data_IF_858763544263
#
_entry.id   IF_858763544263
#
_cell.length_a   1.000
_cell.length_b   1.000
_cell.length_c   1.000
_cell.angle_alpha   90.00
_cell.angle_beta   90.00
_cell.angle_gamma   90.00
#
_symmetry.space_group_name_H-M   'P 1'
#
loop_
_entity.id
_entity.type
_entity.pdbx_description
1 polymer ?
#
# COMPACT_ATOMS: atom_id res chain seq x y z
N UNK A 1 -50.47 27.71 -28.12
CA UNK A 1 -51.18 29.68 -28.54
C UNK A 1 -51.48 29.73 -26.89
N UNK A 2 -50.68 30.65 -26.42
CA UNK A 2 -50.79 31.44 -25.27
C UNK A 2 -51.96 32.71 -25.59
N UNK A 3 -53.31 32.02 -24.52
CA UNK A 3 -53.93 33.33 -23.59
C UNK A 3 -53.98 33.19 -22.47
N UNK A 4 -53.91 34.45 -21.53
CA UNK A 4 -54.07 34.28 -19.86
C UNK A 4 -55.74 35.51 -20.30
N UNK A 5 -56.11 36.04 -19.27
CA UNK A 5 -56.70 35.79 -17.89
C UNK A 5 -57.90 36.36 -17.83
N UNK A 6 -59.10 35.59 -16.65
CA UNK A 6 -59.74 36.82 -16.01
C UNK A 6 -60.35 36.15 -14.69
N UNK A 7 -59.83 37.29 -13.76
CA UNK A 7 -59.92 37.65 -12.68
C UNK A 7 -61.50 38.09 -11.88
N UNK A 8 -61.51 37.93 -10.58
CA UNK A 8 -62.52 38.08 -9.74
C UNK A 8 -63.48 37.60 -9.67
N UNK A 9 -64.62 37.38 -8.74
CA UNK A 9 -65.20 38.02 -7.25
C UNK A 9 -64.65 37.30 -5.98
N UNK A 10 -64.76 37.88 -4.64
CA UNK A 10 -64.71 37.63 -3.09
C UNK A 10 -65.61 37.29 -2.75
N UNK A 11 -65.84 36.52 -2.06
CA UNK A 11 -66.50 36.16 -1.20
C UNK A 11 -66.66 36.07 0.74
N UNK A 12 -66.33 37.19 1.19
CA UNK A 12 -66.21 36.55 2.53
C UNK A 12 -67.06 35.74 3.17
N UNK A 13 -66.62 34.82 3.78
CA UNK A 13 -67.51 33.98 4.83
C UNK A 13 -66.72 34.26 6.42
N UNK A 14 -66.68 35.43 7.30
CA UNK A 14 -66.60 34.88 8.73
C UNK A 14 -67.10 33.67 9.27
N UNK A 15 -66.39 33.05 10.02
CA UNK A 15 -66.68 31.35 10.99
C UNK A 15 -65.98 31.49 12.05
N UNK A 16 -66.72 31.31 12.97
CA UNK A 16 -65.71 31.54 14.75
C UNK A 16 -64.94 30.65 14.79
N UNK A 17 -64.13 31.19 15.82
CA UNK A 17 -62.91 30.12 16.57
C UNK A 17 -63.20 29.56 17.19
N UNK A 18 -62.30 28.60 17.61
CA UNK A 18 -62.15 27.31 18.39
C UNK A 18 -60.42 27.37 18.77
N UNK A 19 -60.50 27.64 19.42
CA UNK A 19 -58.82 27.59 20.45
C UNK A 19 -58.62 26.70 20.73
N UNK A 20 -57.59 26.05 19.37
CA UNK A 20 -56.58 24.71 19.63
C UNK A 20 -54.78 25.23 19.81
N UNK A 21 -54.56 25.17 21.04
CA UNK A 21 -53.41 25.47 21.38
C UNK A 21 -52.28 24.45 20.72
N UNK A 22 -51.94 24.73 19.35
CA UNK A 22 -50.74 24.03 19.16
C UNK A 22 -49.62 24.81 18.94
N UNK A 23 -49.00 24.96 19.93
CA UNK A 23 -47.21 25.14 20.56
C UNK A 23 -46.37 25.03 19.29
N UNK A 24 -45.96 25.89 18.23
CA UNK A 24 -45.35 25.93 17.49
C UNK A 24 -43.34 25.08 17.72
N UNK A 25 -43.28 24.06 17.56
CA UNK A 25 -42.07 23.35 18.09
C UNK A 25 -41.24 24.11 16.66
N UNK A 26 -40.40 24.97 17.76
CA UNK A 26 -39.21 25.60 16.97
C UNK A 26 -37.98 24.38 16.74
N UNK A 27 -37.86 23.70 15.80
CA UNK A 27 -36.62 22.95 15.00
C UNK A 27 -35.39 23.93 15.65
N UNK A 28 -34.84 23.65 16.43
CA UNK A 28 -33.85 23.67 17.01
C UNK A 28 -32.61 23.33 15.42
N UNK A 29 -31.91 23.94 14.74
CA UNK A 29 -30.54 23.76 13.28
C UNK A 29 -30.47 22.81 14.78
N UNK A 30 -29.79 21.61 14.15
CA UNK A 30 -28.69 20.55 14.43
C UNK A 30 -27.64 21.09 14.54
N UNK A 31 -26.65 21.12 15.96
CA UNK A 31 -25.36 21.36 15.44
C UNK A 31 -24.36 20.94 14.48
N UNK A 32 -24.37 21.64 13.23
CA UNK A 32 -23.17 21.39 12.66
C UNK A 32 -22.06 21.08 13.30
N UNK A 33 -21.48 19.72 13.34
CA UNK A 33 -20.09 19.22 13.69
C UNK A 33 -19.21 20.33 13.72
N UNK A 34 -18.82 20.48 14.88
CA UNK A 34 -17.36 21.44 15.13
C UNK A 34 -16.64 20.39 14.94
N UNK A 35 -15.00 20.68 13.54
CA UNK A 35 -14.28 19.80 13.94
C UNK A 35 -13.37 20.06 14.58
N UNK A 36 -13.16 18.92 14.96
CA UNK A 36 -12.34 18.62 16.53
C UNK A 36 -10.90 19.21 16.50
N UNK A 37 -10.34 20.21 16.95
CA UNK A 37 -8.66 20.90 16.31
C UNK A 37 -7.73 19.48 17.16
N UNK A 38 -7.82 18.70 17.25
CA UNK A 38 -6.72 17.87 18.14
C UNK A 38 -6.77 16.29 17.47
N UNK A 39 -7.66 15.91 16.49
CA UNK A 39 -7.32 14.90 15.16
C UNK A 39 -6.25 14.45 14.35
N UNK A 40 -4.90 14.38 14.81
CA UNK A 40 -3.38 14.63 14.11
C UNK A 40 -3.87 13.56 12.77
N UNK A 41 -3.65 13.85 11.76
CA UNK A 41 -4.00 13.00 10.36
C UNK A 41 -3.89 11.52 10.75
N UNK A 42 -4.42 10.35 9.90
CA UNK A 42 -3.31 9.62 9.56
C UNK A 42 -2.68 10.00 7.91
N UNK A 43 -1.64 9.28 7.83
CA UNK A 43 -1.19 9.37 6.75
C UNK A 43 -1.12 7.85 6.39
N UNK A 44 -1.21 6.99 5.09
CA UNK A 44 -1.06 6.14 4.54
C UNK A 44 0.12 6.21 3.44
N UNK A 45 1.19 5.66 4.15
CA UNK A 45 2.33 5.08 3.10
C UNK A 45 2.60 4.06 2.83
N UNK A 46 3.19 4.35 1.94
CA UNK A 46 4.08 2.16 1.35
C UNK A 46 5.34 2.24 1.13
N UNK A 47 5.67 0.99 2.43
CA UNK A 47 7.12 0.63 2.46
C UNK A 47 7.24 -1.05 2.22
N UNK A 48 8.46 -0.81 1.55
CA UNK A 48 9.00 -2.15 1.15
C UNK A 48 9.73 -3.09 2.00
N UNK A 49 9.79 -4.37 1.42
CA UNK A 49 10.19 -5.28 2.21
C UNK A 49 10.75 -6.55 1.57
N UNK A 50 11.70 -7.43 2.12
CA UNK A 50 12.30 -8.63 0.73
C UNK A 50 11.37 -9.20 1.01
N UNK A 51 11.21 -10.44 -0.36
CA UNK A 51 10.82 -11.50 -0.36
C UNK A 51 11.84 -12.33 -0.99
N UNK A 52 12.21 -13.51 -0.66
CA UNK A 52 12.42 -14.75 -1.29
C UNK A 52 11.99 -15.10 -2.30
N UNK A 53 12.81 -14.96 -3.72
CA UNK A 53 12.12 -15.96 -4.99
C UNK A 53 12.86 -16.11 -6.00
N UNK A 54 12.62 -16.94 -6.70
CA UNK A 54 13.39 -17.96 -7.85
C UNK A 54 13.90 -17.03 -8.55
N UNK A 55 13.68 -15.96 -8.40
CA UNK A 55 14.66 -15.03 -9.44
C UNK A 55 15.79 -13.86 -8.24
N UNK A 56 16.02 -14.24 -6.80
CA UNK A 56 16.84 -13.77 -5.90
C UNK A 56 15.40 -12.74 -4.92
N UNK A 57 16.23 -12.52 -3.91
CA UNK A 57 15.90 -11.57 -3.25
C UNK A 57 14.95 -10.37 -4.35
N UNK A 58 13.52 -9.80 -4.00
CA UNK A 58 13.17 -8.91 -4.48
C UNK A 58 12.18 -8.08 -3.33
N UNK A 59 11.83 -6.78 -4.03
CA UNK A 59 11.34 -6.36 -3.00
C UNK A 59 9.43 -6.35 -3.36
N UNK A 60 9.00 -6.65 -2.02
CA UNK A 60 7.09 -6.75 -1.96
C UNK A 60 6.55 -5.10 -0.82
N UNK A 61 5.80 -4.47 -1.56
CA UNK A 61 5.07 -3.20 -0.84
C UNK A 61 3.86 -3.69 -0.03
N UNK A 62 3.97 -3.57 1.04
CA UNK A 62 2.91 -3.02 2.20
C UNK A 62 2.20 -1.41 2.12
N UNK A 63 1.10 -1.62 2.49
CA UNK A 63 0.68 -0.10 3.16
C UNK A 63 0.46 0.19 4.38
N UNK A 64 1.23 0.78 5.07
CA UNK A 64 0.68 1.60 6.86
C UNK A 64 -0.19 2.69 6.70
N UNK A 65 -0.82 2.59 7.80
CA UNK A 65 -1.61 3.85 8.08
C UNK A 65 -1.52 4.18 9.49
N UNK A 66 -0.67 5.52 9.79
CA UNK A 66 -0.48 5.72 11.27
C UNK A 66 -0.40 7.39 11.40
N UNK A 67 -0.22 7.53 12.76
CA UNK A 67 -0.03 9.34 12.74
C UNK A 67 0.97 9.87 13.09
N UNK A 68 0.69 10.94 11.89
CA UNK A 68 2.25 11.53 11.74
C UNK A 68 2.31 13.22 12.30
N UNK A 69 3.16 13.60 13.25
CA UNK A 69 3.02 14.90 13.59
C UNK A 69 4.37 15.77 12.97
N UNK A 70 5.10 15.35 12.08
CA UNK A 70 6.05 15.94 11.81
C UNK A 70 6.61 15.81 10.46
N UNK A 71 7.70 15.35 9.46
CA UNK A 71 8.06 15.04 8.68
C UNK A 71 7.93 13.42 8.33
N UNK A 72 6.69 13.27 7.25
CA UNK A 72 6.22 11.88 7.04
C UNK A 72 7.43 10.90 6.45
N UNK A 73 8.50 11.70 5.72
CA UNK A 73 9.61 10.55 5.22
C UNK A 73 10.76 10.12 6.83
N UNK A 74 10.74 11.13 7.43
CA UNK A 74 11.81 10.90 8.92
C UNK A 74 10.94 9.62 9.38
N UNK A 75 9.84 9.92 9.46
CA UNK A 75 8.94 8.98 10.97
C UNK A 75 9.01 7.53 9.97
N UNK A 76 8.41 7.34 8.79
CA UNK A 76 8.67 6.06 7.84
C UNK A 76 9.95 5.35 8.11
N UNK A 77 10.96 6.38 7.64
CA UNK A 77 12.27 5.66 7.76
C UNK A 77 12.59 5.01 8.78
N UNK A 78 12.13 6.09 10.03
CA UNK A 78 12.65 5.87 11.20
C UNK A 78 11.85 4.20 11.69
N UNK A 79 10.52 4.09 11.08
CA UNK A 79 9.75 2.72 11.43
C UNK A 79 10.32 1.69 10.73
N UNK A 80 10.95 2.13 9.86
CA UNK A 80 11.19 1.00 9.16
C UNK A 80 12.75 0.16 9.46
N UNK A 81 13.55 1.26 10.21
CA UNK A 81 14.72 1.01 10.40
C UNK A 81 14.79 0.69 11.47
N UNK A 82 13.94 1.03 12.78
CA UNK A 82 13.71 0.28 13.66
C UNK A 82 13.00 -0.80 13.95
N UNK A 83 12.35 -1.34 13.13
CA UNK A 83 11.45 -2.52 12.86
C UNK A 83 10.48 -2.44 13.40
N UNK A 84 9.88 -1.37 14.02
CA UNK A 84 8.22 -0.81 14.64
C UNK A 84 7.57 -1.15 13.35
N UNK A 85 7.83 -1.50 12.27
CA UNK A 85 6.74 -1.40 11.26
C UNK A 85 7.37 -2.74 10.82
N UNK A 86 6.32 -4.19 11.00
CA UNK A 86 7.10 -5.43 10.42
C UNK A 86 6.22 -6.06 9.28
N UNK A 87 6.52 -6.83 7.92
CA UNK A 87 5.79 -6.94 7.39
C UNK A 87 4.46 -7.62 7.93
N UNK A 88 3.55 -7.56 7.23
CA UNK A 88 1.94 -7.89 8.16
C UNK A 88 1.97 -9.89 7.41
N UNK A 89 2.78 -9.41 6.06
CA UNK A 89 3.16 -11.13 5.46
C UNK A 89 3.73 -11.53 5.54
N UNK A 90 3.84 -13.19 6.23
CA UNK A 90 5.51 -13.90 6.92
C UNK A 90 6.47 -14.42 6.08
N UNK A 91 6.60 -14.21 4.21
CA UNK A 91 6.69 -14.34 3.40
C UNK A 91 8.17 -13.56 3.74
N UNK A 92 7.55 -12.07 3.65
CA UNK A 92 8.36 -10.79 3.88
C UNK A 92 9.15 -10.31 5.30
N UNK A 93 10.24 -9.62 4.82
CA UNK A 93 11.64 -10.08 5.75
C UNK A 93 11.76 -8.32 5.65
N UNK A 94 11.85 -7.57 6.85
CA UNK A 94 12.43 -6.48 6.84
C UNK A 94 13.87 -6.60 7.50
N UNK A 95 15.20 -6.38 7.13
CA UNK A 95 16.50 -6.45 6.71
C UNK A 95 16.76 -5.66 8.28
N UNK A 96 16.08 -4.78 8.16
CA UNK A 96 16.12 -3.53 9.61
C UNK A 96 15.54 -4.19 10.74
N UNK A 97 15.94 -3.51 12.11
CA UNK A 97 15.47 -3.99 13.07
C UNK A 97 16.06 -4.60 14.08
N UNK A 98 17.28 -4.59 14.07
CA UNK A 98 18.57 -5.21 14.68
C UNK A 98 19.57 -3.94 15.35
N UNK A 99 18.74 -3.54 16.02
CA UNK A 99 19.66 -2.45 16.99
C UNK A 99 19.77 -0.87 16.31
N UNK A 100 19.44 -0.56 14.65
CA UNK A 100 19.67 0.38 13.94
C UNK A 100 18.55 0.91 14.01
N UNK A 101 19.11 2.36 14.29
CA UNK A 101 17.98 3.76 14.78
C UNK A 101 18.43 4.93 13.44
N UNK A 102 17.11 5.59 12.70
CA UNK A 102 17.62 6.83 12.07
C UNK A 102 18.09 7.57 13.00
N UNK A 103 19.11 8.66 13.08
CA UNK A 103 19.82 10.05 13.95
C UNK A 103 18.90 10.73 13.66
N UNK A 104 19.49 11.14 11.89
CA UNK A 104 18.74 12.22 11.08
C UNK A 104 18.51 11.99 9.91
N UNK A 105 17.27 12.03 9.05
CA UNK A 105 17.06 12.47 7.79
C UNK A 105 16.75 13.90 7.56
N UNK A 106 18.05 14.12 6.20
CA UNK A 106 17.47 15.07 5.66
C UNK A 106 17.08 15.17 4.11
N UNK A 107 17.15 16.25 3.02
CA UNK A 107 16.64 15.83 1.43
C UNK A 107 18.03 17.18 0.96
N UNK A 108 18.68 17.08 -0.13
CA UNK A 108 19.58 17.38 -0.90
C UNK A 108 18.96 17.52 -2.63
N UNK A 109 17.94 18.67 -2.65
CA UNK A 109 17.98 17.84 -4.10
C UNK A 109 17.00 16.96 -3.92
N UNK A 110 17.47 15.87 -5.13
CA UNK A 110 16.85 14.29 -5.16
C UNK A 110 17.52 13.37 -4.63
N UNK A 111 18.42 13.66 -3.38
CA UNK A 111 18.88 13.21 -3.06
C UNK A 111 18.62 13.15 -1.44
N UNK A 112 18.21 12.02 -0.89
CA UNK A 112 17.67 11.00 0.98
C UNK A 112 18.95 11.28 1.53
N UNK A 113 19.78 12.01 2.14
CA UNK A 113 20.56 12.09 2.80
C UNK A 113 20.29 11.23 4.71
N UNK A 114 20.63 10.03 5.11
CA UNK A 114 19.82 9.12 5.91
C UNK A 114 21.50 8.84 7.10
N UNK A 115 21.07 9.49 7.78
CA UNK A 115 22.18 9.28 8.89
C UNK A 115 21.68 8.28 9.94
N UNK A 116 22.37 7.01 10.20
CA UNK A 116 22.16 6.21 10.85
C UNK A 116 23.20 6.00 11.97
N UNK A 117 22.16 5.52 13.02
CA UNK A 117 22.41 4.94 14.20
C UNK A 117 23.28 3.62 14.10
N UNK A 118 24.04 3.19 14.22
CA UNK A 118 24.28 1.45 13.12
C UNK A 118 23.91 0.70 14.48
N UNK A 119 22.85 -0.22 14.07
CA UNK A 119 22.76 -1.86 15.11
C UNK A 119 23.70 -2.86 14.52
N UNK A 120 23.49 -4.27 14.49
CA UNK A 120 23.76 -5.23 13.81
C UNK A 120 23.57 -5.33 12.39
N UNK A 121 24.19 -5.04 11.03
CA UNK A 121 23.60 -5.85 9.80
C UNK A 121 25.01 -6.54 9.52
N UNK A 122 24.31 -7.49 9.27
CA UNK A 122 25.98 -8.80 8.65
C UNK A 122 24.87 -9.70 7.72
N UNK A 123 24.90 -9.48 6.52
CA UNK A 123 23.97 -9.85 5.38
C UNK A 123 25.14 -10.24 4.42
N UNK A 124 25.02 -11.23 3.46
CA UNK A 124 25.50 -11.37 2.17
C UNK A 124 25.38 -10.07 1.17
N UNK A 125 25.94 -10.15 -0.11
CA UNK A 125 26.11 -8.77 -0.93
C UNK A 125 24.87 -8.58 -1.46
N UNK A 126 23.80 -9.77 -1.85
CA UNK A 126 22.36 -9.45 -1.97
C UNK A 126 21.14 -8.89 -1.47
N UNK A 127 21.89 -9.51 -0.18
CA UNK A 127 20.97 -8.56 0.83
C UNK A 127 21.47 -7.52 1.52
N UNK A 128 22.71 -7.29 1.40
CA UNK A 128 23.03 -5.59 1.64
C UNK A 128 22.79 -4.52 0.65
N UNK A 129 22.34 -4.84 -0.74
CA UNK A 129 21.56 -4.25 -1.51
C UNK A 129 20.37 -3.65 -1.38
N UNK A 130 19.72 -5.09 -1.13
CA UNK A 130 18.40 -5.25 -0.73
C UNK A 130 18.00 -4.04 0.38
N UNK A 131 18.71 -4.13 1.39
CA UNK A 131 18.40 -3.21 2.48
C UNK A 131 18.62 -1.85 1.96
N UNK A 132 19.48 -1.51 1.42
CA UNK A 132 19.64 -0.23 1.04
C UNK A 132 18.12 0.03 -0.26
N UNK A 133 17.81 -0.82 -1.05
CA UNK A 133 17.01 -0.59 -2.12
C UNK A 133 15.61 -0.13 -0.85
N UNK A 134 15.24 -1.31 0.08
CA UNK A 134 14.22 -1.31 1.03
C UNK A 134 13.88 0.67 1.64
N UNK A 135 15.23 0.96 1.76
CA UNK A 135 14.75 2.24 2.10
C UNK A 135 14.90 3.17 1.24
N UNK A 136 15.52 3.17 0.06
CA UNK A 136 15.16 4.10 -1.23
C UNK A 136 13.84 3.96 -1.84
N UNK A 137 13.00 2.62 -2.26
CA UNK A 137 12.22 2.65 -2.56
C UNK A 137 10.92 3.05 -1.65
N UNK A 138 11.00 2.92 -0.67
CA UNK A 138 9.92 3.42 0.66
C UNK A 138 10.01 4.61 0.82
N UNK A 139 11.65 5.27 0.63
CA UNK A 139 11.34 6.87 0.28
C UNK A 139 11.10 7.61 -0.96
N UNK A 140 11.46 6.70 -1.99
CA UNK A 140 10.52 7.29 -2.93
C UNK A 140 9.22 7.19 -3.05
N UNK A 141 8.61 6.25 -2.39
CA UNK A 141 6.53 6.00 -2.39
C UNK A 141 6.36 7.23 -1.54
N UNK A 142 7.31 8.03 -0.69
CA UNK A 142 6.74 9.29 0.39
C UNK A 142 6.88 10.27 -0.93
N UNK A 143 8.07 10.49 -1.03
CA UNK A 143 8.59 11.39 -1.61
C UNK A 143 9.23 11.27 -3.57
N UNK A 144 8.20 11.10 -4.17
CA UNK A 144 8.76 10.76 -6.05
C UNK A 144 9.80 11.30 -6.72
N UNK A 145 10.30 12.44 -6.06
CA UNK A 145 11.05 13.02 -6.06
C UNK A 145 13.02 12.73 -6.09
N UNK A 146 12.84 11.66 -5.20
CA UNK A 146 13.77 11.04 -4.60
C UNK A 146 14.23 9.95 -5.54
N UNK A 147 15.44 10.00 -6.08
CA UNK A 147 16.21 9.18 -7.12
C UNK A 147 17.52 9.08 -6.53
N UNK A 148 17.93 9.02 -5.67
CA UNK A 148 19.39 8.21 -4.85
C UNK A 148 19.20 9.01 -3.00
N UNK A 149 19.85 7.78 -2.70
CA UNK A 149 19.83 8.33 -1.37
C UNK A 149 21.81 8.15 -0.80
N UNK A 150 22.26 9.54 0.15
CA UNK A 150 23.39 8.90 0.61
C UNK A 150 23.07 8.59 2.48
N UNK A 151 24.25 7.36 2.33
CA UNK A 151 24.18 6.81 3.88
C UNK A 151 25.44 7.69 4.43
N UNK A 152 24.83 7.80 5.89
CA UNK A 152 26.12 7.72 6.82
C UNK A 152 25.84 7.24 8.10
N UNK A 153 27.12 7.05 8.54
CA UNK A 153 26.86 6.34 9.86
C UNK A 153 27.01 7.55 11.27
N UNK A 154 26.67 8.02 11.98
CA UNK A 154 26.96 8.74 13.19
C UNK A 154 27.47 10.07 12.74
N UNK A 155 27.22 10.58 11.37
CA UNK A 155 27.53 11.60 10.84
C UNK A 155 28.62 11.69 9.51
N UNK A 156 29.46 10.54 9.86
CA UNK A 156 30.58 10.35 9.12
C UNK A 156 30.07 9.41 7.92
N UNK A 157 30.82 9.67 6.57
CA UNK A 157 30.71 8.55 5.42
C UNK A 157 31.19 7.33 5.27
N UNK A 158 31.09 5.79 4.74
CA UNK A 158 30.70 4.88 5.06
C UNK A 158 30.87 4.55 3.99
N UNK A 159 32.24 3.35 3.67
CA UNK A 159 32.07 2.73 2.86
C UNK A 159 31.49 1.42 2.21
N UNK A 160 30.76 0.73 3.22
CA UNK A 160 29.69 -0.01 2.62
C UNK A 160 28.64 -0.25 3.81
N UNK A 161 27.60 -0.83 4.17
CA UNK A 161 26.74 -0.97 4.90
C UNK A 161 27.11 -2.18 5.79
N UNK A 162 27.49 -3.33 5.08
CA UNK A 162 27.46 -4.70 5.64
C UNK A 162 28.66 -5.44 4.41
N UNK A 163 29.65 -4.57 4.05
CA UNK A 163 30.81 -5.28 3.86
C UNK A 163 30.80 -5.71 2.26
N UNK A 164 29.78 -5.56 1.17
CA UNK A 164 29.88 -6.15 0.17
C UNK A 164 29.63 -4.67 -1.06
N UNK A 165 29.30 -3.65 -0.84
CA UNK A 165 28.84 -2.54 -1.90
C UNK A 165 29.46 -1.16 -1.33
N UNK A 166 29.14 0.08 -2.77
CA UNK A 166 30.25 0.99 -2.27
C UNK A 166 28.89 2.18 -2.04
N UNK A 167 28.95 2.51 -0.53
CA UNK A 167 28.42 3.62 0.07
C UNK A 167 28.81 5.09 0.11
N UNK A 168 30.50 4.86 0.07
CA UNK A 168 31.14 6.19 -0.49
C UNK A 168 30.46 7.69 -1.00
N UNK A 169 29.07 7.23 -1.87
CA UNK A 169 28.70 8.06 -2.81
C UNK A 169 27.50 7.94 -2.67
N UNK A 170 26.50 9.22 -2.96
CA UNK A 170 25.22 8.83 -3.92
C UNK A 170 25.05 7.60 -4.26
N UNK A 171 24.07 6.54 -3.77
CA UNK A 171 23.57 5.46 -4.47
C UNK A 171 22.34 5.32 -4.80
N UNK A 172 22.00 5.55 -6.56
CA UNK A 172 20.90 5.32 -7.79
C UNK A 172 20.00 4.84 -6.83
N UNK A 173 18.52 5.61 -7.70
CA UNK A 173 17.11 4.23 -7.84
C UNK A 173 17.73 3.27 -9.10
N UNK A 174 17.80 2.27 -8.63
CA UNK A 174 17.71 0.97 -9.09
C UNK A 174 16.06 0.79 -9.91
N UNK A 175 16.34 0.54 -11.34
CA UNK A 175 14.80 -0.33 -11.55
C UNK A 175 13.81 -0.76 -11.38
N UNK A 176 12.91 -0.54 -11.47
CA UNK A 176 11.85 -1.04 -10.85
C UNK A 176 11.83 -3.18 -11.47
N UNK A 177 12.24 -3.18 -12.48
CA UNK A 177 12.22 -4.75 -13.01
C UNK A 177 13.53 -5.03 -12.27
N UNK A 178 14.13 -4.83 -12.21
CA UNK A 178 15.89 -5.32 -11.36
C UNK A 178 15.43 -5.55 -9.66
N UNK A 179 14.35 -4.54 -9.13
CA UNK A 179 14.31 -4.44 -7.87
C UNK A 179 12.93 -5.23 -7.21
N UNK A 180 12.26 -4.74 -7.86
CA UNK A 180 10.73 -5.15 -7.20
C UNK A 180 10.13 -6.09 -7.85
N UNK A 181 9.36 -7.18 -7.14
CA UNK A 181 8.90 -8.51 -7.52
C UNK A 181 8.11 -8.39 -8.73
N UNK A 182 8.08 -9.12 -9.77
CA UNK A 182 7.56 -9.18 -11.01
C UNK A 182 5.83 -9.51 -11.33
N UNK A 183 5.58 -9.73 -9.67
CA UNK A 183 4.14 -10.02 -9.40
C UNK A 183 3.78 -9.94 -7.68
N UNK A 184 2.88 -8.96 -7.85
CA UNK A 184 2.65 -8.86 -6.26
C UNK A 184 0.87 -8.74 -6.54
N UNK A 185 -0.17 -9.08 -5.44
CA UNK A 185 -0.90 -8.81 -4.79
C UNK A 185 -1.23 -7.90 -3.95
N UNK A 186 -2.33 -6.89 -4.02
CA UNK A 186 -2.05 -5.24 -3.54
C UNK A 186 -3.22 -4.93 -3.06
N UNK A 187 -4.16 -5.73 -3.56
CA UNK A 187 -5.82 -5.37 -3.35
C UNK A 187 -6.30 -5.92 -1.54
N UNK A 188 -5.05 -6.76 -0.78
CA UNK A 188 -5.74 -6.80 0.68
C UNK A 188 -4.26 -7.29 1.20
N UNK A 189 -3.98 -7.28 2.48
CA UNK A 189 -3.32 -7.90 3.16
C UNK A 189 -2.99 -9.16 3.75
N UNK A 190 -2.50 -9.66 4.07
CA UNK A 190 -2.01 -11.16 4.73
C UNK A 190 -3.22 -11.25 5.59
N UNK A 191 -4.02 -12.23 5.43
CA UNK A 191 -5.16 -12.51 6.82
C UNK A 191 -6.36 -11.44 6.56
N UNK A 192 -6.38 -10.56 5.69
CA UNK A 192 -7.47 -10.02 5.82
C UNK A 192 -8.65 -10.28 5.91
N UNK A 193 -9.76 -9.72 6.34
CA UNK A 193 -10.83 -10.33 6.55
C UNK A 193 -11.95 -9.64 5.04
N UNK A 194 -12.36 -10.24 4.20
CA UNK A 194 -12.90 -9.78 3.03
C UNK A 194 -14.91 -9.95 2.66
N UNK A 195 -15.18 -8.79 2.34
CA UNK A 195 -16.54 -8.86 1.78
C UNK A 195 -16.68 -9.35 0.44
N UNK A 196 -17.71 -10.17 0.14
CA UNK A 196 -18.34 -10.11 -0.96
C UNK A 196 -18.85 -8.91 -1.81
N UNK A 197 -18.96 -8.93 -3.23
CA UNK A 197 -18.39 -9.52 -3.99
C UNK A 197 -16.71 -9.26 -3.62
N UNK A 198 -15.89 -10.37 -4.04
CA UNK A 198 -14.48 -10.52 -3.76
C UNK A 198 -13.57 -10.51 -5.23
N UNK A 199 -13.33 -9.46 -5.58
CA UNK A 199 -12.09 -8.78 -6.12
C UNK A 199 -10.72 -8.94 -6.07
N UNK A 200 -9.80 -9.27 -6.72
CA UNK A 200 -8.79 -9.41 -6.42
C UNK A 200 -7.68 -8.80 -7.08
N UNK A 201 -6.68 -7.89 -7.21
CA UNK A 201 -6.06 -7.26 -7.97
C UNK A 201 -4.61 -6.86 -7.28
N UNK A 202 -3.91 -6.48 -8.35
CA UNK A 202 -2.31 -6.65 -7.98
C UNK A 202 -1.40 -6.09 -9.05
N UNK A 203 -0.53 -5.48 -9.19
CA UNK A 203 0.81 -5.18 -10.26
C UNK A 203 1.40 -6.40 -10.73
N UNK A 204 1.88 -6.46 -11.86
CA UNK A 204 2.45 -7.58 -12.74
C UNK A 204 3.46 -6.70 -13.84
N UNK A 205 4.51 -7.43 -13.53
CA UNK A 205 5.64 -6.97 -15.32
C UNK A 205 6.08 -8.29 -15.74
N UNK A 206 5.14 -8.94 -16.27
CA UNK A 206 5.81 -10.23 -17.56
C UNK A 206 5.41 -10.63 -18.67
N UNK A 207 5.95 -11.16 -19.23
CA UNK A 207 5.71 -11.88 -20.58
C UNK A 207 5.05 -11.88 -21.31
N UNK A 208 5.11 -10.88 -22.35
CA UNK A 208 3.57 -10.74 -22.93
C UNK A 208 2.18 -10.41 -22.07
N UNK A 209 2.51 -10.06 -20.39
CA UNK A 209 1.33 -9.86 -19.67
C UNK A 209 0.47 -10.41 -18.78
N UNK A 210 1.29 -12.17 -19.06
CA UNK A 210 0.65 -12.99 -18.72
C UNK A 210 0.46 -13.75 -17.14
N UNK A 211 0.33 -14.06 -16.58
CA UNK A 211 -0.06 -14.37 -15.39
C UNK A 211 -1.10 -15.39 -14.49
N UNK A 212 -0.70 -16.75 -14.32
CA UNK A 212 -1.82 -17.86 -13.88
C UNK A 212 -2.33 -17.38 -11.97
N UNK A 213 -3.48 -17.66 -12.02
CA UNK A 213 -4.08 -17.64 -10.75
C UNK A 213 -4.43 -18.34 -9.77
N UNK A 214 -4.66 -19.15 -8.78
CA UNK A 214 -5.08 -20.16 -7.84
C UNK A 214 -5.74 -19.87 -6.67
N UNK A 215 -7.20 -19.96 -6.88
CA UNK A 215 -7.78 -19.90 -5.36
C UNK A 215 -7.63 -20.99 -4.93
N UNK A 216 -7.36 -21.39 -3.58
CA UNK A 216 -7.65 -22.60 -2.84
C UNK A 216 -8.51 -22.53 -1.29
N UNK A 217 -9.21 -23.35 -1.11
CA UNK A 217 -9.86 -23.72 0.07
C UNK A 217 -9.54 -24.59 0.89
N UNK A 218 -9.29 -24.49 2.37
CA UNK A 218 -8.56 -25.97 2.78
C UNK A 218 -7.70 -26.66 2.07
N UNK A 219 -6.52 -25.74 1.45
CA UNK A 219 -5.79 -26.62 1.14
C UNK A 219 -5.62 -26.76 -0.55
N UNK A 220 -7.03 -27.08 -0.94
CA UNK A 220 -7.63 -27.59 -2.50
C UNK A 220 -7.97 -27.02 -3.21
N UNK A 221 -7.53 -26.64 -4.35
CA UNK A 221 -7.80 -25.91 -5.70
C UNK A 221 -9.00 -25.92 -6.20
N UNK A 222 -9.67 -24.79 -5.89
CA UNK A 222 -11.19 -24.54 -6.17
C UNK A 222 -11.19 -24.13 -7.79
N UNK A 223 -10.20 -23.06 -8.18
CA UNK A 223 -10.43 -22.43 -9.44
C UNK A 223 -8.94 -21.73 -9.50
N UNK A 224 -8.64 -22.28 -10.91
CA UNK A 224 -7.67 -21.57 -11.58
C UNK A 224 -7.48 -21.27 -12.88
N UNK A 225 -7.41 -20.04 -13.34
CA UNK A 225 -7.08 -19.80 -14.68
C UNK A 225 -5.93 -18.56 -15.12
N UNK A 226 -5.73 -18.49 -16.34
CA UNK A 226 -4.91 -17.46 -16.36
C UNK A 226 -5.84 -15.83 -16.32
N UNK A 227 -5.08 -14.72 -16.21
CA UNK A 227 -5.24 -13.76 -16.19
C UNK A 227 -4.00 -12.53 -17.00
N UNK A 228 -4.72 -11.20 -17.59
CA UNK A 228 -3.27 -10.52 -17.66
C UNK A 228 -3.03 -9.21 -16.77
N UNK A 229 -2.19 -8.55 -17.14
CA UNK A 229 -2.13 -7.30 -16.58
C UNK A 229 -2.19 -6.17 -17.74
N UNK A 230 -2.53 -4.94 -17.51
CA UNK A 230 -3.02 -4.45 -18.52
C UNK A 230 -1.42 -3.70 -19.41
N UNK A 231 -0.64 -4.50 -19.38
CA UNK A 231 0.42 -4.16 -20.13
C UNK A 231 1.77 -5.03 -20.06
N UNK A 232 2.48 -5.69 -20.84
CA UNK A 232 3.92 -6.41 -20.57
C UNK A 232 5.32 -5.05 -20.15
N UNK A 233 5.96 -6.42 -19.38
CA UNK A 233 7.17 -6.06 -19.37
C UNK A 233 7.91 -5.15 -20.37
N UNK A 234 8.58 -3.70 -20.47
CA UNK A 234 8.85 -3.24 -19.04
C UNK A 234 8.44 -2.35 -18.09
N UNK A 235 6.83 -2.06 -18.67
CA UNK A 235 5.74 -1.85 -17.46
C UNK A 235 5.15 -2.38 -16.81
N UNK A 236 5.59 -2.57 -15.53
CA UNK A 236 4.62 -2.88 -14.36
C UNK A 236 3.38 -2.00 -14.46
N UNK A 237 2.24 -3.34 -14.30
CA UNK A 237 1.25 -2.15 -14.80
C UNK A 237 0.06 -3.47 -14.20
N UNK A 238 -1.49 -3.16 -13.73
CA UNK A 238 -1.85 -3.56 -12.88
C UNK A 238 -2.68 -4.73 -13.90
N UNK A 239 -3.13 -5.88 -12.76
CA UNK A 239 -4.19 -7.39 -13.05
C UNK A 239 -5.54 -7.65 -11.97
N UNK A 240 -6.44 -7.77 -12.76
CA UNK A 240 -7.73 -7.86 -11.81
C UNK A 240 -8.22 -9.31 -11.60
N UNK A 241 -8.51 -9.52 -10.94
CA UNK A 241 -9.42 -11.01 -10.98
C UNK A 241 -10.92 -11.37 -10.23
N UNK A 242 -12.25 -11.11 -11.05
CA UNK A 242 -13.55 -10.83 -10.24
C UNK A 242 -13.67 -12.56 -9.76
N UNK A 243 -13.39 -12.67 -8.77
CA UNK A 243 -14.11 -13.90 -8.02
C UNK A 243 -15.61 -14.26 -7.66
N UNK A 244 -16.52 -13.23 -7.38
CA UNK A 244 -17.55 -13.09 -7.56
C UNK A 244 -18.01 -13.26 -6.03
N UNK A 245 -19.08 -13.67 -5.57
CA UNK A 245 -19.50 -13.97 -4.43
C UNK A 245 -19.03 -15.31 -4.11
N UNK A 246 -18.03 -15.58 -2.77
CA UNK A 246 -17.48 -16.86 -2.03
C UNK A 246 -18.10 -17.00 -0.77
N UNK A 247 -18.55 -18.31 -0.94
CA UNK A 247 -18.71 -18.75 0.56
C UNK A 247 -17.98 -18.70 1.53
N UNK A 248 -18.68 -18.05 3.13
CA UNK A 248 -17.43 -17.73 4.28
C UNK A 248 -16.72 -19.00 4.59
N UNK A 249 -15.61 -18.45 4.79
CA UNK A 249 -14.37 -19.38 5.36
C UNK A 249 -13.15 -18.63 5.01
N UNK A 250 -12.10 -19.80 5.18
CA UNK A 250 -10.47 -19.62 5.03
C UNK A 250 -10.22 -19.97 3.37
N UNK A 251 -9.54 -18.90 3.16
CA UNK A 251 -9.17 -19.27 1.32
C UNK A 251 -7.39 -18.59 1.43
N UNK A 252 -6.86 -19.12 0.29
CA UNK A 252 -5.97 -18.77 -0.03
C UNK A 252 -5.55 -18.42 -1.72
N UNK A 253 -4.97 -17.05 -1.84
CA UNK A 253 -5.23 -16.74 -3.36
C UNK A 253 -3.26 -16.84 -4.09
N UNK A 254 -2.78 -17.15 -5.11
CA UNK A 254 -2.15 -17.14 -5.58
C UNK A 254 -1.29 -17.02 -7.07
N UNK A 255 -0.70 -15.98 -7.08
CA UNK A 255 -0.57 -15.60 -8.54
C UNK A 255 1.31 -15.94 -8.89
N UNK A 256 1.25 -16.42 -10.41
CA UNK A 256 2.16 -17.13 -10.10
C UNK A 256 2.32 -16.54 -11.82
N UNK A 257 3.83 -16.54 -12.35
CA UNK A 257 4.27 -16.00 -13.66
C UNK A 257 5.89 -17.58 -14.29
N UNK A 258 5.24 -18.01 -15.18
CA UNK A 258 6.60 -19.01 -15.34
C UNK A 258 7.53 -18.12 -16.99
N UNK A 259 8.78 -18.79 -16.73
CA UNK A 259 9.85 -18.46 -17.89
C UNK A 259 9.10 -18.57 -18.79
N UNK A 260 9.03 -18.28 -20.50
CA UNK A 260 8.96 -18.45 -21.42
C UNK A 260 9.89 -19.00 -22.25
N UNK A 261 10.80 -19.47 -21.20
CA UNK A 261 12.61 -20.12 -22.01
C UNK A 261 11.95 -21.84 -21.25
N UNK A 262 11.76 -21.68 -20.58
CA UNK A 262 11.68 -23.30 -19.97
C UNK A 262 10.71 -23.65 -18.94
N UNK A 263 9.72 -22.73 -18.42
CA UNK A 263 8.76 -22.87 -17.87
C UNK A 263 8.92 -23.25 -16.28
N UNK A 264 9.70 -23.03 -15.57
CA UNK A 264 10.45 -22.36 -14.59
C UNK A 264 9.39 -21.45 -14.17
N UNK A 265 9.31 -21.43 -12.71
CA UNK A 265 8.71 -20.82 -11.68
C UNK A 265 9.53 -19.67 -11.79
N UNK A 266 9.16 -18.39 -12.04
CA UNK A 266 10.01 -17.35 -12.36
C UNK A 266 9.71 -15.98 -11.09
N UNK A 267 8.12 -16.13 -10.66
CA UNK A 267 7.91 -15.19 -9.99
C UNK A 267 6.49 -15.57 -9.29
N UNK A 268 6.23 -15.42 -7.73
CA UNK A 268 5.14 -15.85 -7.29
C UNK A 268 4.91 -15.02 -5.99
N UNK A 269 3.47 -14.93 -5.89
CA UNK A 269 3.17 -13.82 -4.58
C UNK A 269 1.76 -14.83 -4.24
N UNK A 270 1.20 -15.23 -2.92
CA UNK A 270 0.59 -15.60 -2.48
C UNK A 270 0.03 -14.71 -0.79
N UNK A 271 -1.53 -14.69 -0.83
CA UNK A 271 -2.19 -14.13 0.76
C UNK A 271 -3.28 -15.02 0.94
N UNK A 272 -3.26 -15.11 2.25
CA UNK A 272 -4.36 -15.70 2.52
C UNK A 272 -5.83 -14.96 3.15
N UNK A 273 -6.96 -15.16 3.05
CA UNK A 273 -7.96 -14.20 3.35
C UNK A 273 -8.78 -14.86 4.25
N UNK A 274 -10.06 -14.48 4.84
CA UNK A 274 -11.25 -15.23 5.50
C UNK A 274 -12.28 -14.25 4.14
N UNK A 275 -13.34 -14.88 4.22
CA UNK A 275 -14.47 -14.33 3.67
C UNK A 275 -15.84 -14.10 4.88
N UNK A 276 -15.88 -13.24 5.72
CA UNK A 276 -16.96 -13.30 6.70
C UNK A 276 -18.37 -13.16 6.22
N UNK A 277 -19.27 -14.09 6.99
CA UNK A 277 -20.82 -14.15 6.67
C UNK A 277 -21.39 -12.42 6.73
N UNK A 278 -22.12 -12.29 5.97
CA UNK A 278 -22.80 -10.81 5.67
C UNK A 278 -23.87 -11.06 6.51
#
# INVERSE_FOLDING_TARGET
MRTKPAVVISALVFSLVVAGCASPTSRTPNPTPTPDPTRVPMQTVEMYYVGDTPTGFKLFSEKYSFQVTGDVAAETLSRLISGRAQPVDPDYTNLWGTGTSLNVYSKDGSTGVIDLKMGKLNVGAEAESRAIDQLLWTLSAVDPSITGVLLLVDGERIESLAGHGDATKVIAKAPDYEVLSELQISSFVEGESLRNPVIISGQGCTFEANLVWTLRRAGQVIKSAPTTAESACPDRSNWRVDLGNLVAGEYSFTVEDFSAKDGALSAKDDKNFTITSS
#
